data_IF_892268790089
#
_entry.id   IF_892268790089
#
_cell.length_a   1.000
_cell.length_b   1.000
_cell.length_c   1.000
_cell.angle_alpha   90.00
_cell.angle_beta   90.00
_cell.angle_gamma   90.00
#
_symmetry.space_group_name_H-M   'P 1'
#
loop_
_entity.id
_entity.type
_entity.pdbx_description
1 polymer ?
#
# COMPACT_ATOMS: atom_id res chain seq x y z
N UNK A 1 35.18 -21.31 6.79
CA UNK A 1 34.07 -20.40 6.75
C UNK A 1 33.20 -20.41 5.33
N UNK A 2 32.31 -21.39 5.35
CA UNK A 2 31.55 -21.99 4.07
C UNK A 2 30.73 -20.68 3.78
N UNK A 3 31.46 -20.13 2.22
CA UNK A 3 30.35 -19.03 1.42
C UNK A 3 28.81 -19.60 1.13
N UNK A 4 27.86 -19.25 1.76
CA UNK A 4 26.18 -19.50 1.81
C UNK A 4 26.53 -18.57 -0.26
N UNK A 5 26.40 -19.35 -0.72
CA UNK A 5 26.42 -18.99 -2.33
C UNK A 5 24.29 -18.53 -2.35
N UNK A 6 24.75 -17.24 -2.51
CA UNK A 6 23.09 -16.60 -2.67
C UNK A 6 22.63 -16.87 -3.97
N UNK A 7 22.37 -18.29 -4.39
CA UNK A 7 21.14 -18.40 -5.67
C UNK A 7 21.05 -17.47 -6.35
N UNK A 8 20.64 -16.73 -7.51
CA UNK A 8 19.56 -16.01 -7.84
C UNK A 8 18.68 -16.95 -8.47
N UNK A 9 17.52 -16.66 -7.03
CA UNK A 9 16.45 -17.91 -7.90
C UNK A 9 16.08 -17.53 -9.11
N UNK A 10 15.29 -18.52 -9.34
CA UNK A 10 14.50 -18.48 -11.11
C UNK A 10 13.68 -17.00 -11.42
N UNK A 11 13.87 -15.72 -11.86
CA UNK A 11 13.10 -14.44 -12.19
C UNK A 11 12.36 -14.25 -11.58
N UNK A 12 11.24 -15.54 -11.84
CA UNK A 12 9.73 -15.52 -10.89
C UNK A 12 9.73 -15.54 -9.82
N UNK A 13 10.94 -15.99 -8.75
CA UNK A 13 11.10 -16.00 -7.12
C UNK A 13 11.36 -14.48 -6.94
N UNK A 14 12.26 -13.67 -7.80
CA UNK A 14 13.04 -12.37 -8.04
C UNK A 14 11.37 -11.56 -8.20
N UNK A 15 10.58 -11.75 -8.86
CA UNK A 15 9.61 -11.45 -8.86
C UNK A 15 8.50 -11.22 -7.79
N UNK A 16 8.17 -12.47 -6.87
CA UNK A 16 7.77 -12.75 -6.34
C UNK A 16 8.00 -12.16 -4.91
N UNK A 17 9.36 -12.11 -4.94
CA UNK A 17 10.05 -11.23 -3.67
C UNK A 17 10.11 -9.67 -3.65
N UNK A 18 10.33 -9.26 -5.29
CA UNK A 18 9.84 -7.49 -5.03
C UNK A 18 8.66 -7.30 -4.72
N UNK A 19 7.55 -7.95 -5.31
CA UNK A 19 6.19 -7.65 -4.98
C UNK A 19 5.78 -8.06 -3.20
N UNK A 20 6.47 -8.77 -2.53
CA UNK A 20 6.34 -9.18 -1.23
C UNK A 20 6.24 -7.67 -0.43
N UNK A 21 7.98 -7.43 -1.34
CA UNK A 21 8.47 -5.97 -0.64
C UNK A 21 7.75 -4.83 -0.84
N UNK A 22 7.40 -4.49 -1.89
CA UNK A 22 6.08 -3.56 -2.20
C UNK A 22 5.37 -3.40 -1.36
N UNK A 23 3.86 -5.20 -1.43
CA UNK A 23 3.18 -4.70 -0.07
C UNK A 23 3.98 -4.43 1.32
N UNK A 24 4.99 -4.86 1.53
CA UNK A 24 5.21 -4.39 3.01
C UNK A 24 5.32 -3.03 3.24
N UNK A 25 6.08 -2.09 1.97
CA UNK A 25 5.98 -0.95 1.79
C UNK A 25 4.49 -0.36 2.00
N UNK A 26 3.89 -1.11 1.52
CA UNK A 26 1.79 -0.55 0.94
C UNK A 26 1.36 -0.62 2.26
N UNK A 27 2.00 -1.78 2.71
CA UNK A 27 1.79 -1.44 4.38
C UNK A 27 1.68 -0.52 5.27
N UNK A 28 2.85 -0.47 5.47
CA UNK A 28 3.87 0.42 6.02
C UNK A 28 3.29 2.41 5.48
N UNK A 29 2.93 2.38 4.51
CA UNK A 29 2.23 3.32 3.99
C UNK A 29 0.43 3.60 4.73
N UNK A 30 0.09 2.34 4.52
CA UNK A 30 -1.49 2.50 5.31
C UNK A 30 -1.25 2.71 7.05
N UNK A 31 -0.08 2.09 7.69
CA UNK A 31 0.10 3.06 9.11
C UNK A 31 0.38 4.33 9.18
N UNK A 32 0.92 4.98 8.43
CA UNK A 32 0.54 6.74 8.38
C UNK A 32 -0.24 7.45 8.40
N UNK A 33 -1.49 6.84 7.20
CA UNK A 33 -3.16 6.96 7.35
C UNK A 33 -3.32 6.73 8.75
N UNK A 34 -3.34 5.36 9.30
CA UNK A 34 -3.99 5.08 10.67
C UNK A 34 -3.77 6.46 11.89
N UNK A 35 -1.91 6.22 11.75
CA UNK A 35 -1.87 7.49 12.39
C UNK A 35 -2.24 8.64 12.30
N UNK A 36 -2.18 9.52 11.24
CA UNK A 36 -3.29 10.68 10.82
C UNK A 36 -4.48 10.21 10.94
N UNK A 37 -5.31 9.78 10.85
CA UNK A 37 -6.73 9.19 11.26
C UNK A 37 -6.98 9.07 12.99
N UNK A 38 -6.33 8.79 13.57
CA UNK A 38 -6.08 8.84 15.28
C UNK A 38 -5.38 10.02 15.76
N UNK A 39 -4.56 10.94 14.87
CA UNK A 39 -4.75 12.30 15.55
C UNK A 39 -5.91 12.97 14.76
N UNK A 40 -6.29 13.23 13.89
CA UNK A 40 -8.16 13.67 13.99
C UNK A 40 -9.00 13.53 14.97
N UNK A 41 -9.17 12.18 15.11
CA UNK A 41 -9.95 11.59 16.29
C UNK A 41 -9.58 12.18 17.62
N UNK A 42 -8.16 12.65 18.02
CA UNK A 42 -8.04 13.63 19.15
C UNK A 42 -8.04 15.06 18.92
N UNK A 43 -8.11 15.85 17.75
CA UNK A 43 -8.72 17.50 17.04
C UNK A 43 -10.03 16.91 17.38
N UNK A 44 -10.75 16.24 17.07
CA UNK A 44 -11.97 16.21 16.85
C UNK A 44 -13.29 15.60 18.34
N UNK A 45 -12.31 15.11 19.17
CA UNK A 45 -12.65 14.52 20.56
C UNK A 45 -12.52 15.89 21.44
N UNK A 46 -13.40 16.14 22.87
CA UNK A 46 -13.98 16.95 23.27
C UNK A 46 -12.64 17.15 24.19
N UNK A 47 -12.02 18.37 23.88
CA UNK A 47 -10.95 18.89 25.03
C UNK A 47 -10.87 19.14 25.78
N UNK A 48 -10.87 18.21 27.18
CA UNK A 48 -10.92 18.57 28.38
C UNK A 48 -10.19 19.69 28.89
N UNK A 49 -9.12 20.25 28.76
CA UNK A 49 -7.93 21.18 28.65
C UNK A 49 -8.29 22.75 28.98
N UNK A 50 -8.82 23.23 30.20
CA UNK A 50 -9.69 24.41 30.82
C UNK A 50 -8.96 25.45 30.32
N UNK A 51 -8.30 25.66 29.84
CA UNK A 51 -7.02 26.85 29.69
C UNK A 51 -6.37 27.41 28.23
N UNK A 52 -6.62 26.89 27.54
CA UNK A 52 -6.56 27.93 26.07
C UNK A 52 -7.87 27.65 25.31
N UNK A 53 -7.32 28.76 24.87
CA UNK A 53 -8.65 29.03 23.44
C UNK A 53 -8.84 28.18 22.76
N UNK A 54 -10.02 27.28 22.72
CA UNK A 54 -10.39 25.88 22.19
C UNK A 54 -10.99 26.26 20.90
N UNK A 55 -9.19 26.08 19.88
CA UNK A 55 -9.87 26.29 18.77
C UNK A 55 -11.04 24.83 18.04
N UNK A 56 -12.07 24.71 18.38
CA UNK A 56 -13.03 23.73 17.97
C UNK A 56 -13.30 24.12 16.04
N UNK A 57 -12.55 22.69 14.96
CA UNK A 57 -12.77 22.77 14.32
C UNK A 57 -14.06 22.74 13.61
N UNK A 58 -14.61 23.52 12.61
CA UNK A 58 -16.24 23.51 12.42
C UNK A 58 -16.21 22.03 11.21
N UNK A 59 -17.66 22.21 10.77
CA UNK A 59 -18.40 20.82 10.32
C UNK A 59 -18.12 21.27 8.56
N UNK A 60 -17.89 22.22 8.12
CA UNK A 60 -17.05 22.31 6.83
C UNK A 60 -15.46 22.15 6.86
N UNK A 61 -14.95 22.35 8.17
CA UNK A 61 -13.46 22.19 7.90
C UNK A 61 -13.38 20.46 8.23
N UNK A 62 -13.59 19.77 9.33
CA UNK A 62 -14.01 18.66 8.94
C UNK A 62 -14.34 18.15 7.78
N UNK A 63 -15.19 18.32 6.96
CA UNK A 63 -15.58 17.76 5.78
C UNK A 63 -15.10 17.81 4.89
N UNK A 64 -14.01 19.59 4.36
CA UNK A 64 -12.98 19.64 3.65
C UNK A 64 -11.70 18.34 3.91
N UNK A 65 -11.60 18.39 5.18
CA UNK A 65 -10.16 17.09 5.75
C UNK A 65 -10.51 15.94 5.21
N UNK A 66 -12.03 15.58 5.36
CA UNK A 66 -12.71 13.64 5.40
C UNK A 66 -12.31 13.73 3.21
N UNK A 67 -12.76 14.63 2.81
CA UNK A 67 -12.70 14.72 1.73
C UNK A 67 -11.44 14.55 0.84
N UNK A 68 -10.63 15.06 1.74
CA UNK A 68 -9.24 15.08 0.94
C UNK A 68 -8.63 13.75 1.21
N UNK A 69 -8.84 13.24 2.65
CA UNK A 69 -8.31 11.68 2.92
C UNK A 69 -8.96 10.54 2.22
N UNK A 70 -10.44 10.60 1.71
CA UNK A 70 -11.23 9.72 0.90
C UNK A 70 -10.86 10.04 -0.27
N UNK A 71 -10.01 11.04 -0.93
CA UNK A 71 -10.05 10.82 -2.30
C UNK A 71 -8.64 10.58 -2.12
N UNK A 72 -7.80 10.38 -1.45
CA UNK A 72 -5.71 9.95 -1.44
C UNK A 72 -6.55 8.87 -1.31
N UNK A 73 -7.53 7.93 -0.31
CA UNK A 73 -7.44 6.80 -0.43
C UNK A 73 -7.98 5.93 -1.73
N UNK A 74 -8.85 6.76 -2.39
CA UNK A 74 -9.76 6.21 -3.44
C UNK A 74 -8.34 5.90 -4.13
N UNK A 75 -7.32 7.04 -4.53
CA UNK A 75 -6.54 6.93 -5.43
C UNK A 75 -5.28 6.31 -5.29
N UNK A 76 -4.86 5.57 -4.08
CA UNK A 76 -4.22 4.35 -3.65
C UNK A 76 -5.00 3.14 -3.63
N UNK A 77 -5.92 2.71 -3.57
CA UNK A 77 -6.81 1.55 -4.31
C UNK A 77 -6.80 1.32 -5.25
N UNK A 78 -6.70 2.57 -6.39
CA UNK A 78 -6.56 2.75 -7.70
C UNK A 78 -5.18 2.03 -7.88
N UNK A 79 -4.31 2.63 -7.30
CA UNK A 79 -2.86 2.02 -7.82
C UNK A 79 -2.56 0.89 -7.12
N UNK A 80 -2.96 0.38 -6.60
CA UNK A 80 -2.89 -0.96 -5.73
C UNK A 80 -3.50 -1.95 -6.65
N UNK A 81 -5.19 -1.75 -7.18
CA UNK A 81 -5.88 -2.69 -8.19
C UNK A 81 -4.84 -2.70 -9.62
N UNK A 82 -4.69 -1.72 -9.66
CA UNK A 82 -3.91 -1.65 -11.15
C UNK A 82 -2.71 -2.34 -11.13
N UNK A 83 -1.72 -2.35 -9.82
CA UNK A 83 -0.94 -3.15 -9.60
C UNK A 83 -1.30 -4.67 -9.67
N UNK A 84 -2.07 -5.13 -9.06
CA UNK A 84 -2.68 -6.61 -8.76
C UNK A 84 -2.95 -7.21 -10.23
N UNK A 85 -3.60 -6.48 -11.22
CA UNK A 85 -3.78 -6.61 -12.53
C UNK A 85 -2.88 -7.04 -13.68
N UNK A 86 -1.76 -5.83 -13.09
CA UNK A 86 -0.74 -5.90 -13.80
C UNK A 86 0.09 -7.37 -13.17
N UNK A 87 0.21 -7.89 -12.41
CA UNK A 87 0.78 -8.93 -11.76
C UNK A 87 0.18 -10.22 -12.15
N UNK A 88 -1.15 -10.24 -11.92
CA UNK A 88 -2.12 -11.04 -12.74
C UNK A 88 -2.05 -11.70 -14.02
N UNK A 89 -1.40 -10.37 -14.68
CA UNK A 89 -1.06 -10.81 -16.08
C UNK A 89 -0.08 -11.11 -16.18
N UNK A 90 1.20 -10.47 -15.43
CA UNK A 90 2.57 -10.97 -15.95
C UNK A 90 2.86 -12.70 -15.71
N UNK A 91 1.88 -12.89 -14.31
CA UNK A 91 2.10 -14.68 -13.55
C UNK A 91 1.48 -15.17 -15.14
N UNK A 92 -0.12 -14.69 -15.70
CA UNK A 92 -0.84 -15.91 -16.73
C UNK A 92 0.13 -16.05 -17.89
N UNK A 93 1.31 -15.07 -18.30
CA UNK A 93 2.23 -14.91 -19.48
C UNK A 93 3.10 -15.66 -19.20
N UNK A 94 3.52 -15.84 -17.81
CA UNK A 94 4.93 -17.11 -17.41
C UNK A 94 4.34 -18.05 -17.52
N UNK A 95 3.07 -18.54 -17.50
CA UNK A 95 1.56 -19.96 -17.41
C UNK A 95 1.75 -20.15 -18.87
N UNK A 96 1.87 -19.83 -19.51
CA UNK A 96 1.95 -19.85 -21.27
C UNK A 96 2.74 -21.15 -21.47
N UNK A 97 2.64 -22.35 -21.48
CA UNK A 97 3.44 -23.49 -22.44
C UNK A 97 4.08 -22.90 -23.17
N UNK A 98 5.19 -23.11 -22.96
CA UNK A 98 6.38 -23.65 -23.91
C UNK A 98 6.00 -24.85 -24.53
N UNK A 99 5.04 -25.12 -25.86
CA UNK A 99 4.94 -25.94 -26.24
C UNK A 99 6.66 -26.27 -27.23
N UNK A 100 7.29 -26.60 -27.00
CA UNK A 100 8.07 -28.34 -27.52
C UNK A 100 8.49 -27.48 -28.66
N UNK A 101 9.46 -26.87 -28.68
CA UNK A 101 10.66 -27.07 -29.49
C UNK A 101 11.27 -28.61 -28.71
N UNK A 102 11.12 -29.63 -30.20
CA UNK A 102 12.29 -30.63 -30.13
C UNK A 102 11.71 -31.25 -31.37
N UNK A 103 13.15 -31.43 -32.55
CA UNK A 103 13.75 -31.85 -33.75
C UNK A 103 13.68 -33.52 -33.79
N UNK A 104 12.81 -34.08 -35.15
CA UNK A 104 13.46 -35.31 -35.57
C UNK A 104 12.68 -35.20 -37.03
#
# INVERSE_FOLDING_TARGET
MAHVPSFPGPPETLGAQSLALQACDDVESLHVVQRAYACLEKLIGPQHSRDTEEIAPDRTEISALMALVNEELRRRIGAADTTMQSLRIALSAGAAPSMSERPA
#
